data_IF_537565098638
#
_entry.id   IF_537565098638
#
_cell.length_a   1.000
_cell.length_b   1.000
_cell.length_c   1.000
_cell.angle_alpha   90.00
_cell.angle_beta   90.00
_cell.angle_gamma   90.00
#
_symmetry.space_group_name_H-M   'P 1'
#
loop_
_entity.id
_entity.type
_entity.pdbx_description
1 polymer ?
#
# COMPACT_ATOMS: atom_id res chain seq x y z
N UNK A 1 12.79 -9.99 -34.23
CA UNK A 1 11.53 -11.13 -33.32
C UNK A 1 11.89 -10.30 -32.06
N UNK A 2 10.84 -9.57 -31.35
CA UNK A 2 10.97 -9.12 -30.12
C UNK A 2 11.29 -10.84 -28.81
N UNK A 3 12.47 -10.77 -28.68
CA UNK A 3 12.96 -12.13 -27.62
C UNK A 3 12.19 -12.32 -26.41
N UNK A 4 11.26 -11.83 -25.78
CA UNK A 4 10.14 -11.42 -24.09
C UNK A 4 9.36 -10.67 -24.43
N UNK A 5 8.57 -10.66 -23.31
CA UNK A 5 8.19 -9.75 -23.01
C UNK A 5 8.56 -9.30 -21.60
N UNK A 6 8.54 -8.60 -20.94
CA UNK A 6 9.30 -7.87 -19.14
C UNK A 6 8.18 -6.70 -18.80
N UNK A 7 7.32 -7.32 -17.80
CA UNK A 7 7.14 -6.34 -16.97
C UNK A 7 7.79 -6.32 -16.08
N UNK A 8 7.58 -4.67 -15.72
CA UNK A 8 8.36 -3.85 -14.59
C UNK A 8 7.71 -2.84 -14.12
N UNK A 9 7.18 -3.25 -12.76
CA UNK A 9 6.49 -2.68 -11.70
C UNK A 9 7.48 -1.40 -10.86
N UNK A 10 7.49 0.10 -10.78
CA UNK A 10 8.48 0.35 -9.68
C UNK A 10 7.49 1.39 -8.43
N UNK A 11 8.12 0.07 -7.25
CA UNK A 11 6.94 1.25 -6.19
C UNK A 11 6.66 2.45 -6.21
N UNK A 12 5.42 2.58 -5.94
CA UNK A 12 4.68 3.82 -5.95
C UNK A 12 5.32 5.13 -4.65
N UNK A 13 5.42 6.00 -5.16
CA UNK A 13 5.69 6.99 -4.25
C UNK A 13 4.52 7.53 -3.70
N UNK A 14 5.09 7.88 -2.19
CA UNK A 14 3.71 8.65 -1.68
C UNK A 14 3.47 9.84 -1.60
N UNK A 15 2.14 10.22 -2.27
CA UNK A 15 2.15 11.88 -2.18
C UNK A 15 1.88 12.60 -1.24
N UNK A 16 2.92 12.62 -0.34
CA UNK A 16 2.69 13.01 1.02
C UNK A 16 4.17 14.04 1.14
N UNK A 17 4.56 13.83 0.15
CA UNK A 17 6.23 14.42 0.76
C UNK A 17 6.84 14.53 -1.23
N UNK A 18 7.94 15.41 -0.69
CA UNK A 18 8.69 15.18 -1.73
C UNK A 18 9.96 14.67 -1.93
N UNK A 19 10.39 13.80 -3.14
CA UNK A 19 11.45 12.66 -3.42
C UNK A 19 12.87 13.64 -3.19
N UNK A 20 13.11 12.47 -1.95
CA UNK A 20 15.12 12.77 -1.69
C UNK A 20 15.79 11.37 -2.90
N UNK A 21 16.82 11.64 -3.08
CA UNK A 21 18.06 10.82 -3.52
C UNK A 21 17.93 8.96 -3.50
N UNK A 22 17.86 9.17 -1.99
CA UNK A 22 17.06 7.26 -1.68
C UNK A 22 16.33 7.09 -2.17
N UNK A 23 15.27 7.58 -2.73
CA UNK A 23 13.76 7.16 -3.20
C UNK A 23 14.44 6.75 -4.75
N UNK A 24 15.24 8.09 -5.83
CA UNK A 24 15.65 7.63 -7.16
C UNK A 24 16.35 6.63 -7.04
N UNK A 25 17.92 6.44 -6.73
CA UNK A 25 18.82 5.65 -6.50
C UNK A 25 18.29 3.88 -5.80
N UNK A 26 17.05 3.91 -5.25
CA UNK A 26 16.63 2.72 -4.30
C UNK A 26 15.58 2.12 -5.51
N UNK A 27 15.10 2.83 -6.11
CA UNK A 27 13.74 2.01 -6.87
C UNK A 27 13.95 2.93 -8.27
N UNK A 28 13.81 4.15 -8.50
CA UNK A 28 13.69 4.23 -9.66
C UNK A 28 14.48 4.46 -10.68
N UNK A 29 16.00 4.70 -10.85
CA UNK A 29 16.96 4.48 -11.53
C UNK A 29 17.46 3.68 -12.45
N UNK A 30 17.33 1.96 -11.02
CA UNK A 30 17.81 0.53 -11.49
C UNK A 30 16.37 0.13 -11.92
N UNK A 31 15.19 0.86 -12.43
CA UNK A 31 14.37 0.44 -13.04
C UNK A 31 14.31 0.52 -13.82
N UNK A 32 14.68 2.02 -14.17
CA UNK A 32 15.04 2.77 -15.87
C UNK A 32 16.05 2.08 -16.47
N UNK A 33 17.44 1.89 -15.80
CA UNK A 33 18.47 1.19 -16.44
C UNK A 33 17.62 -0.32 -16.78
N UNK A 34 17.52 -0.87 -16.30
CA UNK A 34 16.79 -2.22 -16.08
C UNK A 34 15.89 -2.58 -17.65
N UNK A 35 14.89 -1.20 -17.59
CA UNK A 35 14.23 -1.08 -19.03
C UNK A 35 14.63 -0.74 -19.86
N UNK A 36 15.56 -0.03 -20.09
CA UNK A 36 16.49 0.52 -21.44
C UNK A 36 16.97 -0.64 -21.69
N UNK A 37 18.18 -1.36 -21.11
CA UNK A 37 19.02 -2.51 -21.86
C UNK A 37 17.89 -3.77 -21.87
N UNK A 38 16.36 -3.93 -21.39
CA UNK A 38 15.66 -4.60 -22.44
C UNK A 38 15.24 -4.44 -23.50
N UNK A 39 14.64 -3.32 -23.54
CA UNK A 39 14.63 -2.51 -24.80
C UNK A 39 15.54 -3.06 -25.81
N UNK A 40 16.63 -2.36 -25.78
CA UNK A 40 18.15 -2.52 -26.36
C UNK A 40 18.31 -3.65 -26.83
N UNK A 41 18.06 -5.17 -25.85
CA UNK A 41 18.31 -6.51 -26.53
C UNK A 41 17.19 -6.91 -27.45
N UNK A 42 16.23 -5.95 -27.79
CA UNK A 42 14.77 -6.20 -28.39
C UNK A 42 13.98 -6.63 -27.41
N UNK A 43 13.53 -6.85 -26.09
CA UNK A 43 12.66 -7.62 -25.27
C UNK A 43 11.42 -6.07 -25.59
N UNK A 44 10.34 -6.28 -25.26
CA UNK A 44 8.89 -5.96 -24.95
C UNK A 44 8.80 -5.67 -23.43
N UNK A 45 9.04 -4.24 -23.49
CA UNK A 45 8.99 -3.87 -21.65
C UNK A 45 7.91 -2.73 -21.75
N UNK A 46 7.03 -3.27 -20.46
CA UNK A 46 5.97 -2.22 -19.83
C UNK A 46 6.68 -2.25 -18.62
N UNK A 47 6.99 -0.38 -18.47
CA UNK A 47 7.03 0.03 -17.15
C UNK A 47 6.56 0.86 -16.81
N UNK A 48 5.91 0.58 -15.77
CA UNK A 48 4.43 1.47 -14.89
C UNK A 48 4.84 1.51 -13.48
N UNK A 49 4.71 2.92 -13.24
CA UNK A 49 4.54 3.15 -11.88
C UNK A 49 3.36 4.58 -11.44
N UNK A 50 3.43 5.04 -10.36
CA UNK A 50 2.13 6.02 -10.37
C UNK A 50 2.39 6.92 -8.82
N UNK A 51 1.96 7.63 -8.44
CA UNK A 51 1.55 7.60 -7.34
C UNK A 51 0.98 7.56 -6.01
N UNK A 52 1.29 7.27 -5.10
CA UNK A 52 0.20 6.40 -4.10
C UNK A 52 0.03 7.01 -3.50
N UNK A 53 -1.68 7.80 -3.62
CA UNK A 53 -2.24 9.09 -3.19
C UNK A 53 -3.73 8.47 -1.94
N UNK A 54 -3.63 7.38 -1.34
CA UNK A 54 -4.95 6.99 -0.23
C UNK A 54 -3.94 6.62 1.09
N UNK A 55 -4.55 6.36 2.18
CA UNK A 55 -4.33 6.57 3.26
C UNK A 55 -4.34 7.58 4.23
N UNK A 56 -4.05 7.42 5.99
CA UNK A 56 -4.12 8.06 6.60
C UNK A 56 -3.19 9.63 6.77
N UNK A 57 -2.09 9.61 6.42
CA UNK A 57 -1.16 10.23 6.43
C UNK A 57 -1.60 11.31 5.29
N UNK A 58 -2.17 10.94 4.48
CA UNK A 58 -2.69 12.34 3.69
C UNK A 58 -3.69 12.88 4.13
N UNK A 59 -4.80 12.43 4.78
CA UNK A 59 -5.54 12.91 5.52
C UNK A 59 -5.06 14.42 6.57
N UNK A 60 -4.11 13.73 7.17
CA UNK A 60 -3.78 14.12 8.61
C UNK A 60 -3.30 15.25 7.87
N UNK A 61 -2.17 15.42 6.77
CA UNK A 61 -1.52 16.50 6.03
C UNK A 61 -2.43 17.28 5.81
N UNK A 62 -3.82 17.22 4.90
CA UNK A 62 -4.64 17.90 4.61
C UNK A 62 -5.61 18.79 5.71
N UNK A 63 -5.55 18.20 6.78
CA UNK A 63 -5.80 18.63 8.06
C UNK A 63 -5.49 19.68 8.52
N UNK A 64 -4.11 19.54 8.73
CA UNK A 64 -2.89 20.45 9.64
C UNK A 64 -2.25 21.79 8.60
N UNK A 65 -2.92 21.47 6.84
CA UNK A 65 -2.71 22.62 6.60
C UNK A 65 -4.10 23.18 5.48
N UNK A 66 -5.29 22.87 6.67
CA UNK A 66 -6.41 22.92 6.21
C UNK A 66 -6.62 22.91 4.47
N UNK A 67 -6.62 22.31 3.93
CA UNK A 67 -7.02 22.03 2.18
C UNK A 67 -7.72 20.53 2.20
N UNK A 68 -8.12 19.94 1.12
CA UNK A 68 -8.29 18.73 1.19
C UNK A 68 -7.32 17.74 0.75
N UNK A 69 -7.58 16.67 1.20
CA UNK A 69 -6.84 15.42 0.67
C UNK A 69 -6.86 15.62 -0.99
N UNK A 70 -7.67 15.50 -2.21
CA UNK A 70 -6.84 15.96 -3.30
C UNK A 70 -5.88 16.75 -3.56
N UNK A 71 -6.17 18.20 -2.83
CA UNK A 71 -5.32 19.06 -3.21
C UNK A 71 -3.39 18.53 -2.75
N UNK A 72 -3.27 17.84 -1.55
CA UNK A 72 -2.40 17.61 -1.10
C UNK A 72 -1.74 16.44 -2.43
N UNK A 73 -2.42 15.68 -2.86
CA UNK A 73 -2.30 14.77 -3.90
C UNK A 73 -1.95 15.64 -4.93
N UNK A 74 -2.84 16.39 -5.59
CA UNK A 74 -2.28 16.44 -6.87
C UNK A 74 -0.90 17.37 -6.89
N UNK A 75 -0.64 18.14 -5.55
CA UNK A 75 0.81 18.56 -5.19
C UNK A 75 1.58 17.99 -5.59
N UNK A 76 1.90 16.98 -5.06
CA UNK A 76 2.81 16.12 -5.32
C UNK A 76 2.95 14.83 -6.16
N UNK A 77 1.64 14.51 -6.81
CA UNK A 77 1.67 14.11 -7.83
C UNK A 77 2.20 14.93 -8.75
N UNK A 78 2.18 16.36 -9.14
CA UNK A 78 2.73 17.13 -10.36
C UNK A 78 3.92 17.10 -10.00
N UNK A 79 4.76 17.13 -9.10
CA UNK A 79 6.08 17.47 -8.72
C UNK A 79 6.56 16.21 -8.75
N UNK A 80 6.34 15.42 -7.95
CA UNK A 80 6.64 13.52 -8.74
C UNK A 80 6.93 13.24 -9.87
N UNK A 81 5.73 13.49 -11.04
CA UNK A 81 6.02 13.73 -12.70
C UNK A 81 6.74 14.67 -12.80
N UNK A 82 6.77 15.58 -12.83
CA UNK A 82 7.92 16.80 -13.18
C UNK A 82 9.22 16.05 -13.01
N UNK A 83 9.61 15.86 -11.65
CA UNK A 83 11.47 15.24 -11.77
C UNK A 83 11.31 14.14 -12.15
N UNK A 84 10.35 12.92 -12.18
CA UNK A 84 10.66 11.87 -13.08
C UNK A 84 11.24 12.18 -14.78
N UNK A 85 10.03 13.19 -15.29
CA UNK A 85 10.19 13.67 -15.99
C UNK A 85 11.87 14.17 -16.46
N UNK A 86 12.51 15.06 -15.57
CA UNK A 86 13.72 15.92 -15.69
C UNK A 86 14.93 15.33 -15.74
N UNK A 87 14.61 13.85 -14.79
CA UNK A 87 15.72 12.90 -14.35
C UNK A 87 15.62 11.90 -15.83
N UNK A 88 14.60 11.96 -16.63
CA UNK A 88 14.97 11.16 -18.13
C UNK A 88 14.30 9.75 -18.18
N UNK A 89 13.17 9.15 -16.88
CA UNK A 89 12.96 8.43 -16.94
C UNK A 89 12.15 7.59 -17.26
N UNK A 90 11.94 6.87 -18.31
CA UNK A 90 11.49 6.18 -19.28
C UNK A 90 10.19 5.18 -18.83
N UNK A 91 9.59 5.61 -18.04
CA UNK A 91 7.93 5.33 -17.70
C UNK A 91 7.06 4.86 -19.08
N UNK A 92 6.39 3.41 -19.46
CA UNK A 92 5.46 4.12 -20.44
C UNK A 92 3.75 4.26 -19.88
N UNK A 93 4.09 3.64 -18.56
CA UNK A 93 3.13 4.95 -17.85
C UNK A 93 3.28 4.85 -16.05
N UNK A 94 3.56 6.32 -15.75
CA UNK A 94 3.14 7.39 -14.85
C UNK A 94 1.80 7.48 -14.67
N UNK A 95 1.23 7.25 -13.57
CA UNK A 95 -0.67 7.38 -13.75
C UNK A 95 -0.84 7.68 -11.75
N UNK A 96 -1.77 7.60 -11.29
CA UNK A 96 -2.29 7.39 -10.15
C UNK A 96 -3.23 6.69 -9.59
N UNK A 97 -2.93 6.30 -8.25
CA UNK A 97 -3.99 5.65 -7.60
C UNK A 97 -5.59 6.51 -7.30
N UNK A 98 -6.15 7.43 -7.39
CA UNK A 98 -7.01 8.19 -7.20
C UNK A 98 -7.92 8.05 -8.51
N UNK A 99 -6.98 7.39 -9.78
CA UNK A 99 -7.77 6.96 -11.03
C UNK A 99 -9.49 6.59 -10.60
N UNK A 100 -10.47 6.71 -11.93
CA UNK A 100 -11.73 5.47 -11.69
C UNK A 100 -11.29 4.15 -12.13
N UNK A 101 -10.42 4.19 -13.16
CA UNK A 101 -9.51 3.03 -13.83
C UNK A 101 -9.20 2.15 -12.57
N UNK A 102 -8.44 2.46 -11.43
CA UNK A 102 -7.66 2.64 -10.43
C UNK A 102 -8.59 1.73 -9.70
N UNK A 103 -10.02 2.53 -9.23
CA UNK A 103 -11.11 2.22 -8.54
C UNK A 103 -11.50 1.23 -8.81
N UNK A 104 -12.06 0.96 -10.03
CA UNK A 104 -12.77 0.05 -10.63
C UNK A 104 -12.23 -1.51 -11.03
N UNK A 105 -10.54 -1.03 -11.03
CA UNK A 105 -9.90 -2.83 -10.90
C UNK A 105 -9.56 -3.35 -9.54
N UNK A 106 -9.25 -2.27 -8.52
CA UNK A 106 -9.30 -3.11 -6.85
C UNK A 106 -11.14 -3.48 -6.66
N UNK A 107 -12.15 -2.47 -7.18
CA UNK A 107 -13.28 -3.68 -6.86
C UNK A 107 -13.91 -4.64 -7.25
N UNK A 108 -13.35 -5.26 -8.64
CA UNK A 108 -13.08 -6.22 -9.23
C UNK A 108 -12.64 -7.22 -8.48
N UNK A 109 -11.37 -7.05 -8.28
CA UNK A 109 -10.28 -8.07 -7.76
C UNK A 109 -10.67 -8.15 -6.39
N UNK A 110 -10.92 -7.05 -5.29
CA UNK A 110 -12.15 -7.04 -4.15
C UNK A 110 -13.30 -8.13 -3.70
N UNK A 111 -13.89 -7.92 -5.21
CA UNK A 111 -15.17 -8.64 -5.12
C UNK A 111 -15.34 -10.28 -5.39
N UNK A 112 -14.08 -10.08 -6.32
CA UNK A 112 -13.91 -11.82 -7.03
C UNK A 112 -12.92 -12.52 -6.01
N UNK A 113 -11.92 -12.16 -4.51
CA UNK A 113 -11.64 -12.51 -3.33
C UNK A 113 -12.56 -12.68 -2.23
N UNK A 114 -13.95 -11.82 -2.50
CA UNK A 114 -14.95 -12.18 -1.41
C UNK A 114 -16.18 -12.92 -2.15
N UNK A 115 -16.27 -13.26 -3.07
CA UNK A 115 -17.21 -14.27 -3.84
C UNK A 115 -16.81 -15.49 -3.85
N UNK A 116 -14.90 -15.54 -3.79
CA UNK A 116 -14.63 -16.81 -3.33
C UNK A 116 -14.16 -17.39 -1.77
N UNK A 117 -14.61 -16.38 -1.08
CA UNK A 117 -14.59 -16.52 0.60
C UNK A 117 -13.27 -16.29 1.11
N UNK A 118 -12.31 -15.52 0.46
CA UNK A 118 -11.04 -15.25 1.18
C UNK A 118 -11.33 -13.59 1.67
N UNK A 119 -12.08 -13.07 1.34
CA UNK A 119 -12.69 -11.69 2.27
C UNK A 119 -13.73 -12.61 2.95
N UNK A 120 -13.51 -11.95 4.24
CA UNK A 120 -15.02 -12.29 5.50
C UNK A 120 -14.87 -10.91 6.63
N UNK A 121 -16.42 -10.80 7.07
CA UNK A 121 -16.16 -9.50 8.10
C UNK A 121 -15.93 -10.26 9.26
N UNK A 122 -15.39 -9.48 10.35
CA UNK A 122 -14.98 -9.67 11.34
C UNK A 122 -15.28 -8.27 12.07
N UNK A 123 -16.03 -8.60 13.61
CA UNK A 123 -16.12 -7.31 14.47
C UNK A 123 -14.72 -7.18 15.32
N UNK A 124 -14.48 -5.86 15.36
CA UNK A 124 -13.33 -5.75 16.33
C UNK A 124 -13.38 -4.63 17.23
N UNK A 125 -12.92 -4.45 18.59
CA UNK A 125 -12.78 -3.23 19.35
C UNK A 125 -11.86 -2.16 18.79
N UNK A 126 -12.19 -0.95 18.37
CA UNK A 126 -11.24 0.16 18.23
C UNK A 126 -11.93 1.11 19.47
N UNK A 127 -10.66 1.78 19.71
CA UNK A 127 -11.22 3.27 20.01
C UNK A 127 -11.97 4.68 19.13
N UNK A 128 -12.70 4.89 19.70
CA UNK A 128 -13.66 6.46 19.14
C UNK A 128 -13.32 6.76 19.35
N UNK A 129 -13.34 8.82 19.03
CA UNK A 129 -13.37 10.03 19.55
C UNK A 129 -14.93 10.22 19.54
N UNK A 130 -15.53 10.63 20.44
CA UNK A 130 -17.21 11.18 20.32
C UNK A 130 -16.90 12.35 19.80
N UNK A 131 -15.97 13.38 20.21
CA UNK A 131 -15.67 14.78 19.79
C UNK A 131 -15.57 14.62 18.69
N UNK A 132 -14.88 14.06 17.99
CA UNK A 132 -14.03 14.02 16.58
C UNK A 132 -14.87 13.65 15.67
N UNK A 133 -16.05 12.59 15.74
CA UNK A 133 -16.82 11.70 15.48
C UNK A 133 -16.01 10.99 14.60
N UNK A 134 -15.13 10.43 15.03
CA UNK A 134 -13.90 9.23 14.11
C UNK A 134 -13.50 7.83 14.82
N UNK A 135 -12.97 6.83 14.79
CA UNK A 135 -12.31 5.91 15.03
C UNK A 135 -10.98 6.53 14.94
N UNK A 136 -10.11 6.13 16.40
CA UNK A 136 -8.66 6.26 15.84
C UNK A 136 -7.69 5.51 15.75
N UNK A 137 -6.52 5.40 15.03
CA UNK A 137 -6.09 4.38 14.31
C UNK A 137 -4.96 4.98 15.57
N UNK A 138 -3.84 3.92 15.72
CA UNK A 138 -3.00 3.64 17.39
C UNK A 138 -2.34 5.23 17.32
N UNK A 139 -1.74 5.47 16.51
CA UNK A 139 -1.31 6.74 16.00
C UNK A 139 -1.78 8.18 16.69
N UNK A 140 -2.64 7.88 16.68
CA UNK A 140 -4.04 9.30 16.99
C UNK A 140 -4.31 9.42 18.55
N UNK A 141 -3.65 7.95 18.91
CA UNK A 141 -3.85 7.46 20.50
C UNK A 141 -2.89 7.64 21.16
N UNK A 142 -2.35 8.74 22.06
CA UNK A 142 -1.85 8.77 23.18
C UNK A 142 -2.17 8.88 24.73
N UNK A 143 -1.30 8.08 25.53
CA UNK A 143 -2.08 7.93 26.93
C UNK A 143 -0.44 7.78 27.97
N UNK A 144 -0.43 7.12 29.06
CA UNK A 144 0.59 6.62 30.39
C UNK A 144 1.29 5.64 29.66
N UNK A 145 2.44 5.49 29.53
CA UNK A 145 3.04 4.28 29.18
C UNK A 145 3.05 3.44 30.69
N UNK A 146 2.72 1.93 30.46
CA UNK A 146 2.38 1.49 31.79
C UNK A 146 3.89 0.87 32.11
N UNK A 147 4.76 0.79 31.49
CA UNK A 147 5.92 0.89 31.78
C UNK A 147 7.33 1.93 32.30
N UNK A 148 7.12 3.08 32.11
CA UNK A 148 8.06 4.07 32.28
C UNK A 148 6.94 5.23 33.24
N UNK A 149 5.94 5.30 33.18
CA UNK A 149 5.08 6.67 33.36
C UNK A 149 4.69 7.41 32.40
N UNK A 150 5.69 7.53 31.24
CA UNK A 150 5.40 8.45 30.08
C UNK A 150 4.64 8.83 29.95
N UNK A 151 3.43 10.12 29.99
CA UNK A 151 2.38 10.32 30.03
C UNK A 151 2.02 10.73 28.24
N UNK A 152 2.72 11.12 27.94
CA UNK A 152 2.91 11.19 25.80
C UNK A 152 3.15 9.41 25.06
N UNK A 153 3.04 8.41 25.73
CA UNK A 153 2.90 7.34 25.32
C UNK A 153 2.10 7.36 24.08
N UNK A 154 2.87 6.67 22.97
CA UNK A 154 1.51 6.70 21.79
C UNK A 154 0.98 4.82 21.65
N UNK A 155 0.50 4.75 21.32
CA UNK A 155 -0.61 3.72 20.70
C UNK A 155 0.54 2.25 20.68
N UNK A 156 0.93 2.37 19.77
CA UNK A 156 2.40 1.72 19.00
C UNK A 156 3.62 1.15 19.76
N UNK A 157 4.10 2.62 20.44
CA UNK A 157 5.05 2.37 21.33
C UNK A 157 5.32 3.61 22.13
N UNK A 158 6.32 3.68 23.07
CA UNK A 158 6.65 4.85 24.14
C UNK A 158 7.89 5.05 23.72
N UNK A 159 8.09 6.08 23.22
CA UNK A 159 9.46 7.17 22.07
C UNK A 159 10.54 7.44 23.85
N UNK A 160 9.81 7.81 24.68
CA UNK A 160 11.03 7.53 26.19
C UNK A 160 11.57 6.00 26.08
N UNK A 161 10.88 5.05 26.63
CA UNK A 161 12.03 3.80 27.02
C UNK A 161 11.89 3.11 25.98
N UNK A 162 11.40 3.10 24.68
CA UNK A 162 11.29 2.39 23.00
C UNK A 162 10.62 1.38 23.52
N UNK A 163 9.86 1.10 24.18
CA UNK A 163 8.80 -0.45 24.53
C UNK A 163 7.64 -0.10 23.41
N UNK A 164 7.30 -0.97 22.93
CA UNK A 164 5.85 -1.35 22.08
C UNK A 164 4.73 -2.01 23.10
N UNK A 165 4.13 -1.21 22.56
CA UNK A 165 3.04 -0.89 23.39
C UNK A 165 1.54 -1.25 23.06
N UNK A 166 0.43 -2.19 23.11
CA UNK A 166 -1.02 -2.42 23.00
C UNK A 166 -1.78 -1.20 23.40
N UNK A 167 -2.19 -0.51 22.06
CA UNK A 167 -2.78 0.80 22.76
C UNK A 167 -4.19 0.20 24.14
N UNK A 168 -4.32 -0.99 24.43
CA UNK A 168 -4.83 -1.09 25.44
C UNK A 168 -4.55 -1.46 26.40
N UNK A 169 -3.04 -1.43 26.37
CA UNK A 169 -2.29 -1.31 27.60
C UNK A 169 -1.81 0.10 27.95
N UNK A 170 -2.51 1.24 27.03
CA UNK A 170 -1.80 2.58 27.51
C UNK A 170 -3.25 2.96 28.83
N UNK A 171 -2.35 3.51 29.67
CA UNK A 171 -3.38 4.26 30.73
C UNK A 171 -4.06 5.52 31.03
N UNK A 172 -4.77 6.01 31.00
CA UNK A 172 -5.35 7.34 30.88
C UNK A 172 -5.57 8.19 29.58
N UNK A 173 -6.09 6.94 28.16
CA UNK A 173 -6.06 7.35 26.50
C UNK A 173 -7.23 8.48 26.82
N UNK A 174 -6.13 8.99 25.46
CA UNK A 174 -6.57 10.24 24.80
C UNK A 174 -6.69 10.49 23.37
N UNK A 175 -7.14 11.44 22.65
CA UNK A 175 -7.32 11.14 21.44
C UNK A 175 -6.21 12.60 21.63
N UNK A 176 -5.33 12.13 20.99
CA UNK A 176 -3.84 13.48 20.04
C UNK A 176 -4.89 14.49 19.43
N UNK A 177 -6.28 14.58 18.95
CA UNK A 177 -6.30 15.61 17.86
C UNK A 177 -6.98 16.48 18.50
N UNK A 178 -7.59 16.23 19.47
CA UNK A 178 -8.90 16.93 20.53
C UNK A 178 -8.36 16.72 22.00
N UNK A 179 -7.73 16.08 22.70
CA UNK A 179 -6.86 16.15 23.67
C UNK A 179 -8.50 14.99 24.45
N UNK A 180 -9.82 14.86 24.35
CA UNK A 180 -11.01 14.19 24.95
C UNK A 180 -10.40 12.07 25.38
N UNK A 181 -10.69 11.96 25.90
CA UNK A 181 -10.83 10.43 25.83
C UNK A 181 -11.68 9.85 24.99
N UNK A 182 -10.82 8.70 24.76
CA UNK A 182 -12.02 8.14 23.50
C UNK A 182 -12.59 6.86 23.93
N UNK A 183 -13.78 6.53 23.56
CA UNK A 183 -14.31 5.24 24.15
C UNK A 183 -14.46 3.87 23.41
N UNK A 184 -14.28 2.92 23.68
CA UNK A 184 -14.33 1.45 23.03
C UNK A 184 -15.41 1.29 22.53
N UNK A 185 -15.05 1.07 20.51
CA UNK A 185 -16.62 0.68 20.46
C UNK A 185 -16.39 -0.33 19.03
N UNK A 186 -17.29 -1.13 19.32
CA UNK A 186 -17.23 -2.42 17.95
C UNK A 186 -17.40 -1.92 16.63
N UNK A 187 -16.53 -2.20 15.73
CA UNK A 187 -16.71 -2.00 14.71
C UNK A 187 -16.35 -3.29 13.41
N UNK A 188 -17.06 -3.04 12.11
CA UNK A 188 -16.74 -4.69 11.26
C UNK A 188 -15.87 -4.29 10.41
N UNK A 189 -14.61 -4.77 10.49
CA UNK A 189 -14.16 -4.63 9.49
C UNK A 189 -13.85 -6.12 8.60
N UNK A 190 -13.79 -5.93 6.89
CA UNK A 190 -13.54 -7.16 6.08
C UNK A 190 -11.84 -7.20 6.05
N UNK A 191 -11.73 -8.36 6.26
CA UNK A 191 -10.08 -9.12 7.03
C UNK A 191 -9.92 -9.97 5.37
N UNK A 192 -8.63 -9.72 4.91
CA UNK A 192 -8.51 -11.07 3.98
C UNK A 192 -7.77 -11.71 4.79
N UNK A 193 -8.04 -13.63 4.05
CA UNK A 193 -8.30 -14.77 4.86
C UNK A 193 -6.14 -15.04 4.11
N UNK A 194 -5.26 -14.56 4.59
CA UNK A 194 -3.75 -14.47 3.93
C UNK A 194 -3.47 -15.78 4.63
N UNK A 195 -3.72 -16.17 5.64
CA UNK A 195 -3.37 -17.34 6.35
C UNK A 195 -3.54 -18.40 5.48
N UNK A 196 -5.02 -18.22 4.97
CA UNK A 196 -4.68 -19.73 3.45
C UNK A 196 -4.01 -19.85 2.20
N UNK A 197 -3.01 -18.57 2.25
CA UNK A 197 -2.33 -18.73 0.76
C UNK A 197 -1.19 -19.31 1.57
N UNK A 198 -0.56 -19.58 2.88
CA UNK A 198 0.63 -19.44 3.37
C UNK A 198 1.45 -20.43 2.64
N UNK A 199 0.96 -22.15 2.69
CA UNK A 199 1.22 -23.06 2.20
C UNK A 199 1.56 -22.87 1.03
N UNK A 200 0.94 -22.61 -0.04
CA UNK A 200 1.35 -22.10 -1.67
C UNK A 200 2.50 -20.55 -1.83
N UNK A 201 2.39 -20.48 -0.69
CA UNK A 201 3.51 -18.98 -1.20
C UNK A 201 4.77 -19.81 -0.54
N UNK A 202 4.78 -20.69 0.30
CA UNK A 202 5.77 -21.57 0.80
C UNK A 202 6.21 -22.28 -0.35
N UNK A 203 5.85 -23.11 -0.80
CA UNK A 203 5.81 -23.54 -2.37
C UNK A 203 6.34 -22.73 -3.21
N UNK A 204 5.52 -21.37 -3.62
CA UNK A 204 6.21 -20.55 -4.50
C UNK A 204 7.47 -20.11 -4.38
N UNK A 205 7.84 -19.58 -3.37
CA UNK A 205 9.07 -19.23 -2.90
C UNK A 205 10.52 -20.31 -2.53
N UNK A 206 10.18 -21.29 -2.53
CA UNK A 206 11.16 -22.33 -2.15
C UNK A 206 11.55 -22.57 -4.12
N UNK A 207 10.87 -22.29 -5.27
CA UNK A 207 10.96 -21.83 -6.75
C UNK A 207 12.19 -20.57 -7.17
N UNK A 208 12.28 -19.60 -6.18
CA UNK A 208 12.58 -18.40 -6.61
C UNK A 208 14.15 -18.32 -6.15
N UNK A 209 15.19 -19.55 -6.32
CA UNK A 209 16.14 -19.27 -6.60
C UNK A 209 17.30 -18.29 -6.84
N UNK A 210 16.14 -18.03 -8.04
CA UNK A 210 17.13 -16.63 -8.55
C UNK A 210 16.97 -15.44 -7.67
N UNK A 211 16.48 -15.43 -6.85
CA UNK A 211 16.64 -14.00 -6.45
C UNK A 211 17.26 -13.88 -5.00
N UNK A 212 17.75 -11.67 -4.86
CA UNK A 212 18.97 -11.82 -3.81
C UNK A 212 18.44 -12.56 -2.44
N UNK A 213 19.69 -12.88 -2.17
CA UNK A 213 19.36 -13.75 -0.52
C UNK A 213 18.68 -12.48 0.81
N UNK A 214 19.06 -12.05 0.72
CA UNK A 214 18.15 -10.55 1.16
C UNK A 214 17.06 -10.95 1.77
N UNK A 215 16.28 -10.76 0.13
CA UNK A 215 14.84 -10.96 0.03
C UNK A 215 14.09 -12.14 0.36
N UNK A 216 14.75 -13.22 -0.36
CA UNK A 216 14.33 -14.85 0.07
C UNK A 216 14.59 -15.15 1.64
N UNK A 217 15.50 -14.64 2.50
CA UNK A 217 15.52 -14.81 3.78
C UNK A 217 14.21 -13.89 4.84
N UNK A 218 14.28 -12.79 4.17
CA UNK A 218 13.16 -12.10 4.68
C UNK A 218 12.19 -12.43 4.16
N UNK A 219 11.57 -12.95 3.18
CA UNK A 219 10.29 -13.69 3.46
C UNK A 219 9.66 -14.77 3.55
N UNK A 220 11.72 -15.71 3.85
CA UNK A 220 10.85 -17.00 4.21
C UNK A 220 10.78 -16.66 6.04
N UNK A 221 11.41 -15.74 6.34
CA UNK A 221 11.48 -15.57 8.03
C UNK A 221 9.38 -15.11 8.43
N UNK A 222 9.34 -14.24 7.35
CA UNK A 222 7.71 -14.17 7.47
C UNK A 222 6.72 -15.19 7.31
N UNK A 223 7.12 -16.19 6.25
CA UNK A 223 6.22 -17.17 6.13
C UNK A 223 6.35 -18.60 7.36
N UNK A 224 7.92 -18.23 7.89
CA UNK A 224 8.22 -18.88 9.02
C UNK A 224 7.33 -19.23 10.39
N UNK A 225 7.09 -17.03 10.35
CA UNK A 225 6.32 -16.61 11.54
C UNK A 225 5.00 -17.26 11.89
N UNK A 226 4.34 -17.67 10.56
CA UNK A 226 2.65 -17.99 10.54
C UNK A 226 2.37 -16.14 9.92
N UNK A 227 1.50 -16.89 8.80
CA UNK A 227 0.67 -15.83 7.78
C UNK A 227 -0.91 -15.38 8.87
N UNK A 228 -0.66 -14.37 9.46
CA UNK A 228 -2.06 -13.84 9.94
C UNK A 228 -2.95 -13.08 9.34
N UNK A 229 -4.10 -12.77 9.09
CA UNK A 229 -5.32 -12.41 8.07
C UNK A 229 -5.33 -11.01 8.56
N UNK A 230 -5.21 -10.37 7.74
CA UNK A 230 -5.57 -8.86 7.73
C UNK A 230 -6.43 -7.92 7.19
N UNK A 231 -7.10 -7.30 8.44
CA UNK A 231 -8.26 -5.83 8.09
C UNK A 231 -7.35 -5.14 6.81
N UNK A 232 -8.60 -5.03 5.69
CA UNK A 232 -8.20 -4.71 4.37
C UNK A 232 -9.19 -3.56 4.24
N UNK A 233 -9.66 -2.82 5.23
CA UNK A 233 -10.57 -2.17 5.42
C UNK A 233 -10.38 -0.78 6.47
N UNK A 234 -11.17 0.31 6.46
CA UNK A 234 -10.47 1.71 7.20
C UNK A 234 -11.62 2.40 7.52
N UNK A 235 -11.71 2.52 8.75
CA UNK A 235 -12.59 4.04 8.98
C UNK A 235 -11.89 5.40 8.25
N UNK A 236 -11.96 5.48 6.97
CA UNK A 236 -11.56 6.86 6.74
C UNK A 236 -12.50 7.30 5.56
N UNK A 237 -12.41 8.84 5.31
CA UNK A 237 -13.31 9.30 4.72
C UNK A 237 -12.34 8.95 2.99
N UNK A 238 -11.13 8.83 2.89
CA UNK A 238 -10.10 8.98 1.72
C UNK A 238 -9.61 7.78 1.37
N UNK A 239 -10.46 7.03 -0.01
CA UNK A 239 -9.83 5.93 -0.32
C UNK A 239 -10.84 5.41 -1.48
N UNK A 240 -10.14 3.80 -2.02
CA UNK A 240 -11.18 3.64 -2.70
C UNK A 240 -12.35 2.94 -1.70
N UNK A 241 -13.92 3.25 -2.83
CA UNK A 241 -14.87 2.75 -1.27
C UNK A 241 -14.95 1.46 -1.64
N UNK A 242 -15.46 0.44 -0.79
CA UNK A 242 -15.75 -0.66 -0.18
C UNK A 242 -16.86 -1.18 -1.36
N UNK A 243 -17.08 -2.08 -1.84
CA UNK A 243 -18.02 -2.36 -2.65
C UNK A 243 -18.93 -3.77 -2.44
N UNK A 244 -19.26 -3.25 -1.11
CA UNK A 244 -20.17 -4.56 0.41
C UNK A 244 -21.19 -3.37 1.08
N UNK A 245 -22.15 -4.38 0.61
CA UNK A 245 -23.63 -3.25 1.58
C UNK A 245 -22.92 -3.36 3.17
N UNK A 246 -23.00 -2.20 3.74
CA UNK A 246 -22.75 -2.16 5.38
C UNK A 246 -21.33 -1.59 5.23
N UNK A 247 -20.49 -1.22 4.31
CA UNK A 247 -19.28 -0.77 4.70
C UNK A 247 -19.05 0.46 3.36
N UNK A 248 -20.31 1.28 3.48
CA UNK A 248 -19.90 2.51 2.32
C UNK A 248 -19.37 3.58 3.16
N UNK A 249 -19.22 3.92 4.53
CA UNK A 249 -18.85 4.83 5.29
C UNK A 249 -16.88 4.51 5.29
N UNK A 250 -16.51 2.83 5.10
CA UNK A 250 -15.16 2.68 5.18
C UNK A 250 -14.61 2.81 3.79
N UNK A 251 -13.10 2.47 3.68
CA UNK A 251 -12.18 2.58 2.71
C UNK A 251 -11.37 1.34 2.63
N UNK A 252 -11.25 0.71 1.20
CA UNK A 252 -10.01 -0.41 1.06
C UNK A 252 -9.01 0.14 1.77
N UNK A 253 -8.09 -0.37 2.66
CA UNK A 253 -6.78 -0.13 3.40
C UNK A 253 -5.83 -0.29 1.94
N UNK A 254 -5.22 1.32 2.01
CA UNK A 254 -3.80 1.15 0.93
C UNK A 254 -3.06 0.02 0.82
N UNK A 255 -2.57 -1.03 1.72
CA UNK A 255 -1.98 -1.88 1.02
C UNK A 255 -2.10 -3.30 0.54
N UNK A 256 -3.68 -2.99 0.33
CA UNK A 256 -4.16 -3.86 -0.26
C UNK A 256 -4.31 -3.43 -1.69
N UNK A 257 -5.13 -2.22 -2.02
CA UNK A 257 -4.97 -1.87 -3.32
C UNK A 257 -3.76 -0.88 -4.02
N UNK A 258 -2.53 -0.74 -3.42
CA UNK A 258 -1.53 -0.17 -3.41
C UNK A 258 -0.78 -1.10 -4.61
N UNK A 259 -1.03 -2.39 -4.59
CA UNK A 259 -0.16 -3.15 -4.98
C UNK A 259 -1.01 -3.62 -6.12
N UNK A 260 -2.33 -3.25 -6.49
CA UNK A 260 -3.22 -3.25 -7.21
C UNK A 260 -2.86 -2.66 -8.45
N UNK A 261 -2.54 -1.61 -8.00
CA UNK A 261 -2.14 -0.16 -8.58
C UNK A 261 -0.98 -0.99 -9.83
N UNK A 262 -0.33 -1.36 -9.66
CA UNK A 262 0.68 -2.06 -11.03
C UNK A 262 -0.68 -2.62 -12.29
N UNK A 263 -1.34 -3.56 -11.66
CA UNK A 263 -2.43 -3.60 -12.62
C UNK A 263 -3.35 -2.70 -12.94
N UNK A 264 -3.77 -2.15 -12.45
CA UNK A 264 -4.54 -0.67 -12.80
C UNK A 264 -3.87 0.24 -14.25
N UNK A 265 -2.60 0.54 -13.79
CA UNK A 265 -1.46 1.50 -14.38
C UNK A 265 -1.55 0.49 -15.92
N UNK A 266 -1.68 -0.96 -15.79
CA UNK A 266 -1.08 -2.04 -16.85
C UNK A 266 -2.51 -1.50 -17.92
N UNK A 267 -3.70 -1.47 -17.31
CA UNK A 267 -4.92 -1.57 -18.08
C UNK A 267 -5.11 -0.12 -18.74
N UNK A 268 -4.37 0.69 -17.54
CA UNK A 268 -4.88 2.27 -18.49
C UNK A 268 -4.09 2.24 -19.53
N UNK A 269 -2.63 2.03 -19.53
CA UNK A 269 -1.59 1.86 -20.50
C UNK A 269 -2.33 1.51 -21.78
N UNK A 270 -3.17 0.20 -21.44
CA UNK A 270 -3.75 -0.37 -22.89
C UNK A 270 -4.96 0.40 -23.19
N UNK A 271 -5.54 0.76 -22.49
CA UNK A 271 -6.81 1.89 -22.69
C UNK A 271 -6.23 3.11 -23.61
N UNK A 272 -5.22 3.57 -22.94
CA UNK A 272 -4.16 4.47 -23.92
C UNK A 272 -3.78 4.58 -25.05
N UNK A 273 -3.06 3.59 -25.58
CA UNK A 273 -2.66 2.62 -26.42
C UNK A 273 -2.39 2.03 -27.95
N UNK A 274 -3.85 1.37 -27.18
CA UNK A 274 -4.51 0.20 -28.14
C UNK A 274 -3.88 -1.08 -27.53
N UNK A 275 -2.86 -0.94 -27.15
CA UNK A 275 -2.07 -2.25 -26.91
C UNK A 275 -2.53 -3.07 -25.70
N UNK A 276 -2.78 -4.79 -25.73
CA UNK A 276 -3.39 -5.33 -24.71
C UNK A 276 -2.10 -5.93 -23.62
N UNK A 277 -2.61 -5.06 -22.30
CA UNK A 277 -2.05 -5.23 -20.87
C UNK A 277 -1.74 -6.63 -20.75
N UNK A 278 -3.33 -7.58 -20.90
CA UNK A 278 -2.90 -8.87 -20.91
C UNK A 278 -1.76 -9.40 -21.67
N UNK A 279 -1.27 -8.99 -22.63
CA UNK A 279 0.18 -10.43 -22.95
C UNK A 279 1.29 -9.98 -21.94
N UNK A 280 1.54 -9.52 -20.49
CA UNK A 280 2.73 -9.07 -19.71
C UNK A 280 2.01 -10.01 -18.66
N UNK A 281 0.11 -9.90 -18.06
CA UNK A 281 -0.19 -10.44 -17.15
C UNK A 281 -0.74 -11.55 -17.13
N UNK A 282 -0.97 -12.22 -18.26
CA UNK A 282 -1.68 -13.30 -18.87
C UNK A 282 -1.35 -14.50 -19.34
N UNK A 283 0.13 -14.08 -20.09
CA UNK A 283 1.08 -14.89 -20.78
C UNK A 283 2.16 -15.35 -19.68
N UNK A 284 2.31 -16.59 -19.27
CA UNK A 284 2.91 -17.61 -18.63
C UNK A 284 4.79 -17.14 -19.03
N UNK A 285 5.00 -16.94 -20.21
CA UNK A 285 6.36 -16.65 -20.45
C UNK A 285 6.37 -15.68 -20.27
N UNK A 286 6.02 -14.13 -20.12
CA UNK A 286 6.01 -12.60 -19.42
C UNK A 286 6.69 -12.94 -17.88
N UNK A 287 8.09 -12.35 -17.50
CA UNK A 287 8.72 -12.44 -16.71
C UNK A 287 8.35 -10.69 -15.96
N UNK A 288 8.02 -10.66 -15.02
CA UNK A 288 7.70 -9.66 -13.87
C UNK A 288 9.05 -9.33 -13.42
N UNK A 289 9.20 -7.87 -13.08
CA UNK A 289 10.46 -7.42 -12.11
C UNK A 289 9.61 -5.99 -11.35
N UNK A 290 10.20 -6.24 -9.77
CA UNK A 290 9.63 -5.00 -9.30
C UNK A 290 10.95 -4.77 -8.56
N UNK A 291 10.93 -3.40 -8.56
CA UNK A 291 11.64 -2.51 -8.64
C UNK A 291 11.33 -1.57 -7.05
N UNK A 292 12.14 -2.15 -5.61
CA UNK A 292 11.31 -1.30 -4.64
C UNK A 292 12.50 -1.48 -3.47
N UNK A 293 12.01 -0.56 -2.12
CA UNK A 293 12.93 -0.34 -1.27
C UNK A 293 12.55 -1.66 -0.26
N UNK A 294 13.62 -2.04 0.92
CA UNK A 294 13.60 -3.37 1.40
C UNK A 294 12.32 -3.34 2.23
N UNK A 295 11.80 -2.58 2.61
CA UNK A 295 10.46 -2.35 3.32
C UNK A 295 9.18 -2.65 3.20
N UNK A 296 9.34 -2.87 1.20
CA UNK A 296 8.17 -2.99 0.92
C UNK A 296 7.85 -4.37 0.17
N UNK A 297 9.13 -5.08 0.89
CA UNK A 297 9.12 -6.60 0.23
C UNK A 297 8.06 -7.29 0.29
N UNK A 298 7.36 -7.07 2.25
CA UNK A 298 6.48 -8.03 2.01
C UNK A 298 5.05 -8.02 1.56
N UNK A 299 4.81 -7.11 0.84
CA UNK A 299 3.49 -6.98 -0.06
C UNK A 299 3.99 -7.26 -1.08
N UNK A 300 5.19 -7.75 -1.77
CA UNK A 300 5.30 -8.46 -3.18
C UNK A 300 5.54 -9.31 -3.09
N UNK A 301 5.68 -10.42 -1.88
CA UNK A 301 6.38 -11.58 -1.52
C UNK A 301 5.66 -12.39 -0.82
#
# INVERSE_FOLDING_TARGET
MPRGKIFIGVAWPYANGSLHLGHIAGCYLPADIFARFNRMIGNQVLMVSGSDEHGTPITITAEKEKVTPQEIVDRYHREHTQNMQQLGISFDLFTRTTTKNHSNVVKDVFLTLYKKGYIYSKEIESFYCEKCNRFLPDRYIEGTCPYCGNTNARGDQCDECGKLIDVKDLKNVRCKICGSTPVLKKTAHLFFALSRFENRLKKWISKKTFWRPNVLRFTRNWLEGGLIDRAITRDIGWGVKVPIKGFEEKRIYVWFDAVIGYLSASIEWSQKTGKKWEEWWKDKNAKHYYFLAKDNIPFHT
#
